data_IF_456167865336
#
_entry.id   IF_456167865336
#
_cell.length_a   1.000
_cell.length_b   1.000
_cell.length_c   1.000
_cell.angle_alpha   90.00
_cell.angle_beta   90.00
_cell.angle_gamma   90.00
#
_symmetry.space_group_name_H-M   'P 1'
#
loop_
_entity.id
_entity.type
_entity.pdbx_description
1 polymer ?
#
# COMPACT_ATOMS: atom_id res chain seq x y z
N UNK A 1 17.38 -19.13 21.77
CA UNK A 1 16.16 -19.35 22.27
C UNK A 1 15.82 -17.90 21.22
N UNK A 2 15.48 -18.16 19.50
CA UNK A 2 14.51 -17.05 19.29
C UNK A 2 13.52 -16.58 20.13
N UNK A 3 13.31 -15.32 20.05
CA UNK A 3 11.97 -14.74 20.20
C UNK A 3 10.78 -15.29 19.63
N UNK A 4 9.67 -16.15 20.62
CA UNK A 4 8.66 -17.01 19.45
C UNK A 4 7.96 -15.14 19.23
N UNK A 5 8.31 -14.74 17.80
CA UNK A 5 7.19 -13.61 17.56
C UNK A 5 5.66 -14.09 17.66
N UNK A 6 5.25 -13.21 18.02
CA UNK A 6 3.64 -13.48 17.88
C UNK A 6 3.17 -12.20 16.90
N UNK A 7 1.93 -12.98 16.09
CA UNK A 7 1.45 -12.22 14.95
C UNK A 7 0.76 -11.55 15.21
N UNK A 8 0.58 -10.07 15.30
CA UNK A 8 -0.62 -8.95 14.92
C UNK A 8 -1.45 -8.93 14.20
N UNK A 9 -2.65 -8.59 14.12
CA UNK A 9 -3.57 -8.31 13.45
C UNK A 9 -4.55 -7.15 14.20
N UNK A 10 -4.69 -6.46 14.44
CA UNK A 10 -5.61 -5.48 15.30
C UNK A 10 -5.40 -3.97 14.58
N UNK A 11 -6.87 -3.60 14.33
CA UNK A 11 -6.97 -2.25 14.20
C UNK A 11 -7.81 -1.18 15.94
N UNK A 12 -7.03 0.01 15.21
CA UNK A 12 -7.42 0.56 16.43
C UNK A 12 -7.64 2.35 16.43
N UNK A 13 -8.48 3.17 17.07
CA UNK A 13 -8.56 4.16 17.16
C UNK A 13 -6.77 4.92 16.67
N UNK A 14 -6.52 5.96 16.05
CA UNK A 14 -5.52 6.38 15.68
C UNK A 14 -5.20 6.82 17.48
N UNK A 15 -3.71 6.13 17.70
CA UNK A 15 -2.88 6.98 19.12
C UNK A 15 -2.39 8.28 18.77
N UNK A 16 -2.56 9.35 20.00
CA UNK A 16 -2.17 10.21 19.82
C UNK A 16 -0.62 10.88 19.20
N UNK A 17 0.32 10.02 19.64
CA UNK A 17 1.80 10.04 19.32
C UNK A 17 1.63 10.02 17.74
N UNK A 18 0.69 8.42 17.13
CA UNK A 18 0.80 8.31 15.83
C UNK A 18 0.43 9.71 14.90
N UNK A 19 -1.02 9.88 15.28
CA UNK A 19 -1.62 11.23 14.54
C UNK A 19 -0.54 12.97 14.80
N UNK A 20 0.15 12.42 15.73
CA UNK A 20 0.99 13.89 16.14
C UNK A 20 2.50 13.70 14.54
N UNK A 21 2.73 12.19 14.32
CA UNK A 21 3.79 12.09 12.99
C UNK A 21 2.52 12.03 12.08
N UNK A 22 1.11 11.75 12.12
CA UNK A 22 0.59 12.31 10.52
C UNK A 22 0.40 13.84 10.12
N UNK A 23 0.30 14.35 11.34
CA UNK A 23 -0.26 15.96 11.43
C UNK A 23 0.72 17.05 10.82
N UNK A 24 0.09 17.66 9.12
CA UNK A 24 1.50 18.64 8.50
C UNK A 24 1.57 17.87 7.42
N UNK A 25 1.96 16.01 7.40
CA UNK A 25 2.11 15.28 6.52
C UNK A 25 1.55 14.39 5.80
N UNK A 26 1.10 12.80 6.26
CA UNK A 26 0.10 12.10 5.52
C UNK A 26 -1.30 12.83 5.88
N UNK A 27 -1.24 13.57 6.91
CA UNK A 27 -2.92 14.42 6.60
C UNK A 27 -2.93 15.95 7.35
N UNK A 28 -3.61 16.82 7.06
CA UNK A 28 -3.59 18.04 7.36
C UNK A 28 -4.96 19.13 6.51
N UNK A 29 -4.89 20.07 6.96
CA UNK A 29 -6.24 20.66 6.85
C UNK A 29 -6.36 20.96 5.41
N UNK A 30 -7.84 20.46 5.46
CA UNK A 30 -8.78 20.05 3.92
C UNK A 30 -8.47 18.34 3.86
N UNK A 31 -8.21 17.32 4.78
CA UNK A 31 -8.43 16.02 4.42
C UNK A 31 -9.43 15.92 4.11
N UNK A 32 -9.97 15.26 3.27
CA UNK A 32 -11.52 15.09 3.07
C UNK A 32 -12.07 13.77 4.17
N UNK A 33 -11.06 12.86 5.19
CA UNK A 33 -11.24 12.11 5.73
C UNK A 33 -10.81 13.05 7.81
N UNK A 34 -11.54 12.58 8.14
CA UNK A 34 -11.41 13.42 9.89
C UNK A 34 -10.34 11.68 10.48
N UNK A 35 -9.61 11.87 11.47
CA UNK A 35 -9.11 11.16 12.63
C UNK A 35 -9.90 10.03 12.59
N UNK A 36 -11.39 10.31 13.09
CA UNK A 36 -11.67 9.46 13.56
C UNK A 36 -12.77 8.47 12.40
N UNK A 37 -12.47 8.70 11.31
CA UNK A 37 -12.74 7.89 9.81
C UNK A 37 -11.98 6.87 9.90
N UNK A 38 -10.19 7.37 9.96
CA UNK A 38 -9.38 6.51 10.05
C UNK A 38 -9.28 5.39 11.47
N UNK A 39 -8.45 4.10 11.19
CA UNK A 39 -8.07 3.10 12.10
C UNK A 39 -6.54 3.10 11.79
N UNK A 40 -5.66 3.12 12.96
CA UNK A 40 -4.08 2.57 12.90
C UNK A 40 -4.53 1.10 12.93
N UNK A 41 -3.40 0.57 12.23
CA UNK A 41 -3.76 -0.86 12.11
C UNK A 41 -2.29 -1.47 12.56
N UNK A 42 -2.23 -2.54 13.11
CA UNK A 42 -0.86 -3.42 13.31
C UNK A 42 -1.13 -4.65 12.55
N UNK A 43 0.03 -4.74 11.60
CA UNK A 43 -0.42 -6.22 10.87
C UNK A 43 0.85 -6.81 10.50
N UNK A 44 1.31 -8.47 10.92
CA UNK A 44 2.75 -9.01 10.70
C UNK A 44 2.71 -9.37 9.43
N UNK A 45 3.46 -9.51 8.82
CA UNK A 45 4.08 -9.78 7.62
C UNK A 45 5.32 -10.73 7.22
N UNK A 46 5.75 -11.45 6.42
CA UNK A 46 6.94 -11.98 6.16
C UNK A 46 7.23 -11.07 5.38
N UNK A 47 9.15 -10.53 5.82
CA UNK A 47 9.69 -9.96 5.06
C UNK A 47 10.75 -10.58 4.19
N UNK A 48 11.72 -10.11 3.44
CA UNK A 48 12.14 -11.06 1.78
C UNK A 48 12.86 -11.66 2.56
N UNK A 49 13.56 -11.32 3.84
CA UNK A 49 14.66 -12.20 4.53
C UNK A 49 14.05 -13.46 5.43
N UNK A 50 12.58 -13.86 4.91
CA UNK A 50 11.57 -14.59 5.17
C UNK A 50 11.38 -14.41 6.42
N UNK A 51 11.69 -13.58 7.66
CA UNK A 51 11.85 -13.36 9.02
C UNK A 51 10.44 -12.71 9.01
N UNK A 52 9.58 -13.11 10.02
CA UNK A 52 8.27 -12.28 10.58
C UNK A 52 8.45 -10.81 11.10
N UNK A 53 7.28 -10.03 10.79
CA UNK A 53 7.93 -8.20 11.30
C UNK A 53 6.35 -8.00 11.54
N UNK A 54 6.72 -7.30 12.31
CA UNK A 54 5.20 -5.83 12.82
C UNK A 54 5.54 -4.90 11.59
N UNK A 55 4.45 -4.46 10.80
CA UNK A 55 4.34 -3.26 10.17
C UNK A 55 3.43 -2.52 10.69
N UNK A 56 2.86 -1.00 10.62
CA UNK A 56 2.29 -0.34 10.86
C UNK A 56 1.66 0.41 9.52
N UNK A 57 0.04 0.18 9.53
CA UNK A 57 -0.78 0.80 8.24
C UNK A 57 -1.22 1.97 9.10
N UNK A 58 -2.06 3.21 8.75
CA UNK A 58 -3.47 3.72 8.44
C UNK A 58 -4.51 3.41 7.59
N UNK A 59 -5.38 3.00 7.70
CA UNK A 59 -6.90 3.28 6.19
C UNK A 59 -7.94 3.47 7.01
N UNK A 60 -8.69 3.76 6.03
CA UNK A 60 -10.39 4.20 6.63
C UNK A 60 -10.48 3.10 7.08
N UNK A 61 -11.71 3.41 8.19
CA UNK A 61 -12.39 2.32 9.42
C UNK A 61 -13.09 1.67 7.87
N UNK A 62 -13.79 2.09 7.54
CA UNK A 62 -14.74 1.17 6.38
C UNK A 62 -14.13 -0.21 5.32
N UNK A 63 -12.47 -0.11 5.71
CA UNK A 63 -12.20 -0.88 5.00
C UNK A 63 -10.56 -1.98 5.88
N UNK A 64 -10.58 -1.70 7.22
CA UNK A 64 -10.10 -1.74 8.08
C UNK A 64 -9.92 -3.69 8.26
N UNK A 65 -11.10 -3.92 8.58
CA UNK A 65 -11.43 -5.37 9.06
C UNK A 65 -10.70 -5.74 7.44
N UNK A 66 -11.36 -5.70 6.15
CA UNK A 66 -11.04 -6.26 5.09
C UNK A 66 -9.52 -6.29 4.75
N UNK A 67 -8.76 -4.88 5.29
CA UNK A 67 -6.77 -5.28 5.37
C UNK A 67 -6.89 -6.12 6.47
N UNK A 68 -6.93 -6.24 7.48
CA UNK A 68 -6.24 -7.29 8.71
C UNK A 68 -7.11 -8.40 8.12
N UNK A 69 -7.78 -9.18 7.39
CA UNK A 69 -8.06 -10.21 6.95
C UNK A 69 -7.14 -10.80 5.72
N UNK A 70 -7.10 -9.72 4.83
CA UNK A 70 -5.98 -10.09 3.56
C UNK A 70 -4.42 -9.94 3.88
N UNK A 71 -3.79 -9.40 5.04
CA UNK A 71 -2.57 -9.64 5.22
C UNK A 71 -2.30 -10.42 6.21
N UNK A 72 -3.45 -10.76 7.12
CA UNK A 72 -3.25 -11.96 7.71
C UNK A 72 -3.14 -13.41 6.60
N UNK A 73 -3.86 -13.47 6.04
CA UNK A 73 -4.15 -14.52 5.02
C UNK A 73 -3.08 -14.76 4.23
N UNK A 74 -2.23 -13.27 4.02
CA UNK A 74 -0.97 -13.27 3.06
C UNK A 74 -0.03 -13.74 4.32
N UNK A 75 0.24 -13.60 5.17
CA UNK A 75 1.13 -13.49 6.60
C UNK A 75 1.14 -15.39 6.71
N UNK A 76 0.08 -16.00 7.08
CA UNK A 76 -0.60 -17.26 6.82
C UNK A 76 0.38 -18.42 5.44
N UNK A 77 0.80 -17.20 4.49
CA UNK A 77 0.93 -18.05 3.26
C UNK A 77 2.23 -17.99 3.09
N UNK A 78 3.55 -17.30 3.87
CA UNK A 78 4.48 -16.67 3.98
C UNK A 78 4.66 -15.96 2.73
N UNK A 79 3.45 -15.11 2.02
CA UNK A 79 3.84 -14.12 1.18
C UNK A 79 4.44 -13.20 1.25
N UNK A 80 5.83 -12.85 0.52
CA UNK A 80 7.00 -11.56 1.14
C UNK A 80 6.46 -10.22 0.70
N UNK A 81 6.77 -9.28 2.07
CA UNK A 81 6.00 -8.02 1.98
C UNK A 81 7.40 -7.65 2.12
N UNK A 82 8.26 -6.57 2.08
CA UNK A 82 9.25 -5.87 2.28
C UNK A 82 9.55 -5.46 3.46
N UNK A 83 9.09 -4.26 3.85
CA UNK A 83 8.21 -3.71 4.71
C UNK A 83 6.59 -3.16 4.33
N UNK A 84 6.37 -2.77 6.08
CA UNK A 84 4.95 -1.78 5.92
C UNK A 84 5.17 -0.66 7.13
N UNK A 85 5.32 0.52 6.47
CA UNK A 85 5.39 1.58 7.12
C UNK A 85 4.58 2.79 6.83
N UNK A 86 4.34 3.93 7.87
CA UNK A 86 3.50 4.92 7.87
C UNK A 86 4.37 5.90 6.46
N UNK A 87 3.72 6.72 5.59
CA UNK A 87 4.43 7.49 4.99
C UNK A 87 5.09 8.56 5.43
N UNK A 88 4.72 8.82 6.88
CA UNK A 88 5.27 9.78 7.86
C UNK A 88 6.56 9.31 8.67
N UNK A 89 6.96 8.47 8.31
CA UNK A 89 8.61 7.95 8.43
C UNK A 89 9.23 8.40 7.16
N UNK A 90 8.86 8.94 5.88
CA UNK A 90 9.59 9.21 5.14
C UNK A 90 9.26 10.59 4.68
N UNK A 91 8.51 11.49 6.41
CA UNK A 91 8.07 13.05 5.93
C UNK A 91 7.37 13.33 4.94
N UNK A 92 6.10 11.76 4.23
CA UNK A 92 5.57 12.47 3.23
C UNK A 92 6.22 12.31 2.10
N UNK A 93 7.25 11.86 2.10
CA UNK A 93 7.67 11.74 0.64
C UNK A 93 7.31 10.59 0.24
N UNK A 94 6.20 10.40 -1.09
CA UNK A 94 5.75 9.36 -1.42
C UNK A 94 7.23 8.41 -2.71
N UNK A 95 7.66 9.03 -3.30
CA UNK A 95 9.38 9.22 -4.23
C UNK A 95 10.30 8.19 -3.35
N UNK A 96 10.26 8.56 -2.03
CA UNK A 96 11.24 7.96 -0.93
C UNK A 96 10.66 6.17 -0.61
N UNK A 97 9.58 6.65 -0.04
CA UNK A 97 8.87 5.38 0.15
C UNK A 97 8.63 4.33 -0.78
N UNK A 98 8.45 4.83 -2.16
CA UNK A 98 8.06 3.90 -3.03
C UNK A 98 9.59 3.28 -3.38
N UNK A 99 10.69 4.10 -3.81
CA UNK A 99 11.85 3.41 -3.81
C UNK A 99 12.41 2.79 -2.84
N UNK A 100 12.19 2.54 -1.24
CA UNK A 100 12.70 2.14 -0.12
C UNK A 100 11.42 0.41 -0.19
N UNK A 101 10.55 0.75 -1.59
CA UNK A 101 9.79 -0.63 -1.28
C UNK A 101 8.85 -1.03 -0.35
N UNK A 102 8.67 0.61 0.28
CA UNK A 102 7.74 0.38 1.35
C UNK A 102 6.12 0.50 0.96
N UNK A 103 5.19 -0.63 1.79
CA UNK A 103 3.78 -0.97 1.10
C UNK A 103 3.17 0.07 2.26
N UNK A 104 2.22 0.48 1.58
CA UNK A 104 1.69 1.90 2.40
C UNK A 104 -0.14 1.68 2.06
N UNK A 105 -0.41 2.77 2.78
CA UNK A 105 -1.78 3.05 2.48
C UNK A 105 -2.68 4.36 2.90
N UNK A 106 -3.10 5.02 3.37
CA UNK A 106 -3.09 6.49 3.41
C UNK A 106 -2.26 7.66 3.52
N UNK A 107 -2.43 8.53 2.33
CA UNK A 107 -1.45 9.44 2.17
C UNK A 107 -2.35 10.49 1.67
N UNK A 108 -2.21 11.76 2.14
CA UNK A 108 -3.20 12.73 1.63
C UNK A 108 -2.81 13.66 0.75
N UNK A 109 -2.78 13.11 -0.57
CA UNK A 109 -1.55 13.99 -1.76
C UNK A 109 -3.18 13.78 -2.93
N UNK A 110 -2.77 13.95 -4.09
CA UNK A 110 -3.28 14.45 -5.65
C UNK A 110 -2.56 13.02 -6.06
N UNK A 111 -3.24 12.47 -7.15
CA UNK A 111 -2.85 11.45 -8.15
C UNK A 111 -1.22 12.15 -8.90
N UNK A 112 -0.04 11.76 -9.10
CA UNK A 112 0.95 12.43 -9.79
C UNK A 112 0.26 12.76 -11.13
N UNK A 113 0.64 14.04 -11.95
CA UNK A 113 0.85 14.30 -12.46
C UNK A 113 -0.71 14.99 -12.63
N UNK A 114 -1.80 15.33 -11.68
CA UNK A 114 -3.09 15.30 -11.63
C UNK A 114 -3.19 16.58 -10.47
N UNK A 115 -4.47 17.17 -10.41
CA UNK A 115 -5.48 17.86 -9.22
C UNK A 115 -6.20 16.99 -8.28
N UNK A 116 -6.55 15.72 -9.14
CA UNK A 116 -7.35 14.71 -8.55
C UNK A 116 -7.09 14.24 -7.40
N UNK A 117 -7.58 14.15 -6.34
CA UNK A 117 -6.91 13.40 -5.00
C UNK A 117 -7.01 11.84 -5.26
N UNK A 118 -5.80 11.39 -4.77
CA UNK A 118 -5.46 10.29 -4.77
C UNK A 118 -6.63 9.17 -3.96
N UNK A 119 -6.58 8.11 -4.16
CA UNK A 119 -7.82 7.25 -3.14
C UNK A 119 -7.15 6.44 -1.83
N UNK A 120 -5.76 6.97 -1.74
CA UNK A 120 -4.82 7.03 -0.72
C UNK A 120 -5.44 8.33 0.16
N UNK A 121 -5.53 9.29 -0.56
CA UNK A 121 -6.25 9.88 0.21
C UNK A 121 -7.18 10.24 0.96
N UNK A 122 -8.08 9.14 0.94
CA UNK A 122 -9.09 8.62 1.50
C UNK A 122 -9.15 7.64 2.20
N UNK A 123 -7.60 6.82 2.32
CA UNK A 123 -7.43 5.54 2.93
C UNK A 123 -8.62 4.49 2.43
N UNK A 124 -8.47 4.37 1.27
CA UNK A 124 -8.87 3.46 0.55
C UNK A 124 -8.53 2.70 -0.47
N UNK A 125 -6.57 2.77 -0.39
CA UNK A 125 -5.78 2.48 -1.22
C UNK A 125 -4.84 1.68 -0.55
N UNK A 126 -4.13 0.90 -0.88
CA UNK A 126 -2.89 -0.37 -0.53
C UNK A 126 -1.89 -0.24 -1.61
N UNK A 127 -1.04 0.13 -1.85
CA UNK A 127 0.32 0.31 -2.48
C UNK A 127 1.23 -1.32 -1.67
N UNK A 128 1.68 -2.33 -2.89
CA UNK A 128 2.56 -2.84 -2.31
C UNK A 128 3.16 -3.39 -2.98
N UNK A 129 4.96 -3.93 -2.06
CA UNK A 129 6.07 -3.36 -2.72
C UNK A 129 6.32 -2.90 -4.27
N UNK A 130 6.20 -1.38 -3.84
CA UNK A 130 6.29 -0.53 -5.07
C UNK A 130 7.56 -0.56 -6.28
N UNK A 131 8.43 -0.89 -5.20
CA UNK A 131 10.03 -1.14 -6.08
C UNK A 131 9.73 -2.09 -7.17
N UNK A 132 9.19 -3.36 -6.90
CA UNK A 132 8.93 -4.72 -7.77
C UNK A 132 7.28 -4.59 -8.55
N UNK A 133 6.81 -3.66 -7.61
CA UNK A 133 5.50 -3.62 -8.99
C UNK A 133 5.34 -1.92 -9.33
N UNK A 134 5.68 -1.46 -9.89
CA UNK A 134 5.41 0.41 -10.09
C UNK A 134 4.40 0.29 -10.65
N UNK A 135 3.82 2.00 -11.12
CA UNK A 135 3.66 2.38 -11.90
C UNK A 135 3.99 2.44 -13.17
N UNK A 136 3.27 2.35 -14.31
CA UNK A 136 4.29 2.43 -15.81
C UNK A 136 3.36 3.18 -16.39
N UNK A 137 4.08 4.02 -17.27
CA UNK A 137 3.83 4.92 -18.12
C UNK A 137 4.00 4.89 -19.50
N UNK A 138 3.60 4.96 -20.62
CA UNK A 138 4.11 5.25 -21.99
C UNK A 138 3.61 5.96 -22.27
N UNK A 139 4.53 6.52 -23.05
CA UNK A 139 4.17 7.90 -24.20
C UNK A 139 4.96 8.00 -25.42
N UNK A 140 3.76 7.37 -26.72
CA UNK A 140 4.94 7.12 -27.62
C UNK A 140 5.83 5.73 -27.34
N UNK A 141 7.23 5.90 -27.83
CA UNK A 141 8.23 5.12 -27.12
C UNK A 141 8.80 5.21 -26.17
N UNK A 142 8.79 6.21 -25.20
CA UNK A 142 9.51 6.36 -24.09
C UNK A 142 8.46 5.25 -23.10
N UNK A 143 8.72 4.46 -22.03
CA UNK A 143 8.38 4.22 -21.06
C UNK A 143 9.39 4.67 -19.82
N UNK A 144 8.32 5.41 -18.69
CA UNK A 144 8.22 5.94 -17.80
C UNK A 144 7.86 5.07 -16.10
N UNK A 145 8.43 4.92 -15.07
CA UNK A 145 7.86 4.17 -13.97
C UNK A 145 8.02 5.18 -13.03
N UNK A 146 7.38 4.97 -11.84
CA UNK A 146 7.01 5.40 -10.55
C UNK A 146 7.02 4.36 -9.31
N UNK A 147 8.61 3.98 -8.69
CA UNK A 147 9.62 4.73 -8.48
C UNK A 147 10.71 4.59 -9.90
N UNK A 148 11.40 5.64 -10.33
CA UNK A 148 12.33 5.21 -11.36
C UNK A 148 13.16 4.44 -11.19
N UNK A 149 13.67 3.92 -10.63
CA UNK A 149 14.72 2.52 -10.30
C UNK A 149 13.88 1.43 -10.68
N UNK A 150 12.39 1.57 -10.60
CA UNK A 150 11.59 0.07 -10.77
C UNK A 150 11.74 0.33 -11.95
N UNK A 151 12.33 0.69 -12.98
CA UNK A 151 12.28 0.33 -14.45
C UNK A 151 12.60 -1.04 -15.17
N UNK A 152 13.42 -1.36 -15.01
CA UNK A 152 14.02 -2.30 -14.83
C UNK A 152 12.62 -3.51 -14.72
N UNK A 153 11.71 -3.50 -14.20
CA UNK A 153 10.32 -4.22 -13.59
C UNK A 153 9.67 -3.73 -14.72
N UNK A 154 9.51 -3.12 -15.25
CA UNK A 154 8.33 -2.41 -16.23
C UNK A 154 8.26 -3.55 -17.10
N UNK A 155 8.61 -4.20 -17.58
CA UNK A 155 8.44 -5.78 -18.90
C UNK A 155 7.93 -6.48 -17.54
N UNK A 156 6.89 -6.78 -17.59
CA UNK A 156 6.09 -7.54 -17.48
C UNK A 156 6.07 -9.32 -17.88
N UNK A 157 7.02 -9.21 -19.37
CA UNK A 157 7.05 -10.71 -19.29
C UNK A 157 8.53 -11.67 -18.74
N UNK A 158 9.30 -10.71 -18.39
CA UNK A 158 10.21 -10.54 -17.76
C UNK A 158 9.52 -11.73 -16.21
N UNK A 159 11.09 -12.44 -15.75
CA UNK A 159 10.51 -13.45 -14.13
C UNK A 159 11.33 -12.97 -13.48
N UNK A 160 11.00 -12.30 -12.41
CA UNK A 160 11.49 -11.70 -11.21
C UNK A 160 10.68 -11.69 -10.20
N UNK A 161 11.27 -12.19 -8.87
CA UNK A 161 10.54 -12.22 -7.26
C UNK A 161 9.71 -10.94 -7.20
N UNK A 162 8.71 -11.03 -6.29
CA UNK A 162 7.40 -10.32 -5.66
C UNK A 162 6.85 -9.61 -6.53
N UNK A 163 6.97 -10.33 -7.62
CA UNK A 163 5.60 -9.25 -8.48
C UNK A 163 4.50 -10.25 -8.74
N UNK A 164 3.34 -9.64 -8.46
CA UNK A 164 2.26 -9.33 -8.48
C UNK A 164 1.64 -9.32 -10.18
N UNK A 165 0.73 -10.44 -10.57
CA UNK A 165 -0.10 -10.38 -11.37
C UNK A 165 -1.69 -11.02 -10.98
N UNK A 166 -2.57 -11.30 -12.47
CA UNK A 166 -3.66 -11.46 -12.34
C UNK A 166 -3.79 -12.97 -11.08
N UNK A 167 -2.38 -13.93 -11.49
CA UNK A 167 -3.36 -15.35 -10.36
C UNK A 167 -2.48 -14.97 -9.08
N UNK A 168 -1.50 -14.13 -9.04
CA UNK A 168 -0.89 -13.88 -7.72
C UNK A 168 -1.61 -14.03 -6.30
N UNK A 169 -1.15 -14.40 -5.19
CA UNK A 169 -2.25 -14.62 -4.03
C UNK A 169 -2.49 -13.25 -3.67
N UNK A 170 -1.65 -12.07 -3.73
CA UNK A 170 -1.77 -11.10 -3.43
C UNK A 170 -2.58 -10.18 -4.26
N UNK A 171 -3.10 -10.55 -5.71
CA UNK A 171 -4.17 -10.18 -6.16
C UNK A 171 -5.23 -10.33 -6.06
N UNK A 172 -5.38 -11.94 -6.13
CA UNK A 172 -6.73 -12.88 -5.75
C UNK A 172 -7.35 -12.56 -3.90
N UNK A 173 -6.49 -12.24 -3.35
CA UNK A 173 -6.95 -11.40 -1.92
C UNK A 173 -7.46 -10.56 -1.83
N UNK A 174 -6.83 -9.40 -2.69
CA UNK A 174 -6.91 -8.04 -3.10
C UNK A 174 -9.17 -8.08 -3.81
N UNK A 175 -8.47 -8.70 -4.88
CA UNK A 175 -9.84 -8.79 -5.22
C UNK A 175 -11.23 -9.44 -4.82
N UNK A 176 -10.80 -10.31 -4.12
CA UNK A 176 -11.67 -11.03 -3.28
C UNK A 176 -12.62 -9.82 -2.47
N UNK A 177 -12.03 -9.39 -1.42
CA UNK A 177 -12.51 -8.45 -0.82
C UNK A 177 -13.01 -6.96 -1.63
N UNK A 178 -13.21 -7.10 -2.84
CA UNK A 178 -13.73 -5.74 -3.53
C UNK A 178 -12.75 -5.11 -3.96
N UNK A 179 -11.41 -5.19 -3.63
CA UNK A 179 -10.43 -3.86 -4.26
C UNK A 179 -10.13 -4.26 -5.96
N UNK A 180 -10.01 -2.93 -6.83
CA UNK A 180 -9.85 -3.14 -8.39
C UNK A 180 -8.48 -3.23 -7.94
N UNK A 181 -7.93 -3.89 -8.99
CA UNK A 181 -5.99 -3.81 -9.05
C UNK A 181 -5.72 -3.00 -10.40
N UNK A 182 -4.78 -1.96 -9.65
CA UNK A 182 -3.91 -1.37 -10.90
C UNK A 182 -3.45 -1.71 -12.27
N UNK A 183 -2.87 -3.17 -12.03
CA UNK A 183 -2.76 -3.59 -12.83
C UNK A 183 -3.05 -3.80 -14.05
N UNK A 184 -4.34 -4.32 -13.81
CA UNK A 184 -5.32 -4.51 -14.69
C UNK A 184 -5.83 -3.46 -15.75
N UNK A 185 -5.95 -1.87 -15.43
CA UNK A 185 -5.69 -1.12 -16.20
C UNK A 185 -5.62 -0.88 -17.53
N UNK A 186 -6.14 -0.18 -18.21
CA UNK A 186 -5.89 -0.21 -19.70
C UNK A 186 -5.17 0.78 -20.80
N UNK A 187 -4.90 1.83 -19.56
CA UNK A 187 -3.95 3.12 -20.71
C UNK A 187 -2.67 3.01 -19.54
N UNK A 188 -3.03 3.35 -18.35
CA UNK A 188 -2.01 3.64 -17.16
C UNK A 188 -2.15 2.12 -16.11
N UNK A 189 -1.24 1.86 -16.21
CA UNK A 189 -0.95 0.20 -15.42
C UNK A 189 -0.11 0.37 -13.89
N UNK A 190 -0.68 0.45 -12.93
CA UNK A 190 -0.53 0.59 -11.26
C UNK A 190 -0.32 -0.84 -10.67
N UNK A 191 1.04 -1.49 -10.74
CA UNK A 191 0.97 -2.90 -10.57
C UNK A 191 1.03 -2.84 -8.68
N UNK A 192 1.53 -1.84 -8.40
CA UNK A 192 1.21 -1.28 -6.99
C UNK A 192 0.27 -1.44 -6.42
N UNK A 193 -0.90 -1.15 -7.18
CA UNK A 193 -1.92 -0.21 -6.32
C UNK A 193 -3.55 -0.97 -6.20
N UNK A 194 -3.89 -1.18 -5.26
CA UNK A 194 -4.96 -1.95 -5.10
C UNK A 194 -5.85 -0.45 -4.32
N UNK A 195 -6.86 -0.61 -4.71
CA UNK A 195 -8.41 0.48 -4.38
C UNK A 195 -9.42 -0.20 -4.01
N UNK A 196 -10.58 0.57 -3.21
CA UNK A 196 -11.73 0.21 -3.24
C UNK A 196 -12.63 1.42 -3.49
N UNK A 197 -13.34 0.97 -4.28
CA UNK A 197 -14.68 1.87 -4.35
C UNK A 197 -15.84 1.10 -3.56
N UNK A 198 -16.01 2.66 -2.06
CA UNK A 198 -16.83 2.33 -1.49
C UNK A 198 -17.87 3.30 -2.45
N UNK A 199 -19.80 3.27 -2.57
CA UNK A 199 -20.05 3.89 -2.39
C UNK A 199 -20.43 5.27 -1.39
N UNK A 200 -20.56 6.62 -1.65
CA UNK A 200 -21.20 7.20 -0.78
C UNK A 200 -22.64 7.29 -0.53
N UNK A 201 -23.00 7.15 0.85
CA UNK A 201 -23.88 6.89 1.78
C UNK A 201 -25.03 8.04 0.94
#
# INVERSE_FOLDING_TARGET
>A
MEEDFLPEFYAERIPDEVFKRMRGTSWREGCPVSREELRYLKVSHIGFDGRPRTGEMVAAERIADDLLEIFQKLYQAGYPIEKIRLIDDYGGDDAASMRDNNTSCFHFRTISGSQKLSKHSMGLAVDINPLYNPYVKTVGDTVSTEPEEAKVYADRTADFPHKIWEEDLCCRLFCRYGFEWGGGWKTVRDYQHFEKRIPEP
#
